data_IF_341661596639
#
_entry.id   IF_341661596639
#
_cell.length_a   1.000
_cell.length_b   1.000
_cell.length_c   1.000
_cell.angle_alpha   90.00
_cell.angle_beta   90.00
_cell.angle_gamma   90.00
#
_symmetry.space_group_name_H-M   'P 1'
#
loop_
_entity.id
_entity.type
_entity.pdbx_description
1 polymer ?
#
# COMPACT_ATOMS: atom_id res chain seq x y z
N UNK A 1 6.56 12.86 -15.11
CA UNK A 1 5.53 13.78 -13.93
C UNK A 1 4.63 12.55 -13.33
N UNK A 2 4.43 12.36 -12.07
CA UNK A 2 3.25 11.32 -11.54
C UNK A 2 2.02 12.35 -10.84
N UNK A 3 1.25 11.74 -11.57
CA UNK A 3 -0.28 12.45 -11.33
C UNK A 3 -1.05 10.80 -10.11
N UNK A 4 -1.48 11.55 -9.01
CA UNK A 4 -1.87 10.66 -8.27
C UNK A 4 -3.66 10.44 -8.77
N UNK A 5 -3.80 8.85 -8.63
CA UNK A 5 -5.18 8.91 -9.28
C UNK A 5 -6.18 8.09 -7.75
N UNK A 6 -7.54 9.15 -7.87
CA UNK A 6 -7.99 8.92 -6.91
C UNK A 6 -9.70 8.39 -7.56
N UNK A 7 -9.64 6.88 -6.99
CA UNK A 7 -10.61 6.59 -6.86
C UNK A 7 -11.87 6.55 -6.23
N UNK A 8 -13.14 6.96 -6.04
CA UNK A 8 -13.95 6.56 -5.10
C UNK A 8 -14.67 6.17 -5.87
N UNK A 9 -15.44 4.83 -4.48
CA UNK A 9 -16.17 3.04 -4.57
C UNK A 9 -16.90 3.89 -3.71
N UNK A 10 -18.20 4.22 -3.35
CA UNK A 10 -19.69 3.66 -2.96
C UNK A 10 -18.83 3.76 -1.54
N UNK A 11 -18.27 4.60 -0.84
CA UNK A 11 -17.91 4.76 0.64
C UNK A 11 -16.64 4.35 1.19
N UNK A 12 -15.60 4.00 -0.08
CA UNK A 12 -14.65 3.59 0.30
C UNK A 12 -13.59 4.77 -0.59
N UNK A 13 -12.36 5.07 0.14
CA UNK A 13 -11.63 5.90 -0.81
C UNK A 13 -10.45 5.50 -0.85
N UNK A 14 -9.76 4.77 -2.41
CA UNK A 14 -8.39 5.14 -2.87
C UNK A 14 -7.35 5.44 -3.10
N UNK A 15 -6.75 5.98 -2.62
CA UNK A 15 -5.34 6.86 -3.43
C UNK A 15 -4.23 5.91 -3.55
N UNK A 16 -3.89 5.97 -4.47
CA UNK A 16 -2.89 5.27 -5.53
C UNK A 16 -1.99 6.81 -6.16
N UNK A 17 -0.77 6.45 -5.68
CA UNK A 17 0.83 7.42 -6.28
C UNK A 17 1.81 6.84 -6.94
N UNK A 18 2.41 6.45 -7.84
CA UNK A 18 3.15 5.78 -8.60
C UNK A 18 4.29 6.78 -9.07
N UNK A 19 5.51 6.62 -8.87
CA UNK A 19 6.38 7.47 -9.19
C UNK A 19 7.73 6.44 -9.48
N UNK A 20 8.12 6.69 -11.23
CA UNK A 20 9.09 5.73 -11.49
C UNK A 20 10.31 6.64 -12.52
N UNK A 21 10.91 7.28 -11.58
CA UNK A 21 12.40 7.62 -11.88
C UNK A 21 13.22 6.31 -12.84
N UNK A 22 14.09 6.84 -13.43
CA UNK A 22 14.66 5.35 -14.83
C UNK A 22 15.18 4.44 -14.04
N UNK A 23 15.93 4.37 -12.43
CA UNK A 23 16.09 3.45 -11.51
C UNK A 23 16.09 2.92 -10.78
N UNK A 24 13.96 3.19 -10.02
CA UNK A 24 13.83 2.65 -9.07
C UNK A 24 12.24 3.46 -9.72
N UNK A 25 10.99 2.63 -8.95
CA UNK A 25 9.63 2.58 -8.57
C UNK A 25 8.87 2.49 -7.46
N UNK A 26 8.91 3.82 -6.97
CA UNK A 26 7.64 3.51 -5.63
C UNK A 26 6.41 3.59 -6.08
N UNK A 27 6.03 3.19 -5.49
CA UNK A 27 4.55 2.72 -5.61
C UNK A 27 3.63 2.67 -4.24
N UNK A 28 2.98 3.77 -3.85
CA UNK A 28 1.89 3.88 -2.85
C UNK A 28 0.46 4.08 -2.77
N UNK A 29 -0.05 2.91 -2.25
CA UNK A 29 -1.62 3.02 -2.07
C UNK A 29 -2.22 2.75 -0.90
N UNK A 30 -2.78 4.03 -0.67
CA UNK A 30 -3.87 3.99 0.75
C UNK A 30 -5.35 3.97 0.60
N UNK A 31 -5.86 3.08 1.06
CA UNK A 31 -6.85 2.59 1.47
C UNK A 31 -7.78 3.05 2.30
N UNK A 32 -8.95 3.77 2.60
CA UNK A 32 -10.25 4.07 3.98
C UNK A 32 -11.24 3.55 3.59
N UNK A 33 -12.05 2.79 4.34
CA UNK A 33 -12.96 2.96 4.10
C UNK A 33 -13.86 2.85 5.96
N UNK A 34 -14.85 3.90 5.93
CA UNK A 34 -15.56 4.12 6.98
C UNK A 34 -16.38 3.27 7.11
N UNK A 35 -16.87 2.62 8.06
CA UNK A 35 -18.45 2.47 8.74
C UNK A 35 -19.30 3.77 8.75
N UNK A 36 -20.22 3.36 7.68
CA UNK A 36 -20.58 4.58 8.39
C UNK A 36 -21.88 5.12 9.26
N UNK A 37 -22.00 3.86 10.01
CA UNK A 37 -22.78 4.30 11.58
C UNK A 37 -22.03 4.86 12.54
N UNK A 38 -20.51 4.73 12.14
CA UNK A 38 -19.80 5.05 12.90
C UNK A 38 -18.44 5.29 12.55
N UNK A 39 -18.59 6.81 12.35
CA UNK A 39 -17.21 6.94 11.68
C UNK A 39 -15.80 6.97 12.46
N UNK A 40 -15.54 6.75 13.66
CA UNK A 40 -14.86 6.47 14.57
C UNK A 40 -14.67 4.84 14.07
N UNK A 41 -15.08 4.43 13.33
CA UNK A 41 -14.95 2.81 13.08
C UNK A 41 -14.25 2.54 11.38
N UNK A 42 -13.25 2.62 11.17
CA UNK A 42 -12.64 2.16 10.14
C UNK A 42 -11.59 1.38 9.46
N UNK A 43 -11.61 0.94 8.19
CA UNK A 43 -10.49 0.11 7.93
C UNK A 43 -9.47 1.22 7.22
N UNK A 44 -8.17 1.04 7.66
CA UNK A 44 -7.08 1.93 7.14
C UNK A 44 -6.18 0.60 6.45
N UNK A 45 -5.84 0.51 4.89
CA UNK A 45 -5.00 -0.15 4.65
C UNK A 45 -3.88 0.81 3.89
N UNK A 46 -2.51 0.88 4.15
CA UNK A 46 -1.42 1.57 3.06
C UNK A 46 0.06 0.46 2.86
N UNK A 47 -0.40 0.16 1.73
CA UNK A 47 0.72 -0.29 0.61
C UNK A 47 1.71 0.36 0.20
N UNK A 48 2.83 0.30 0.89
CA UNK A 48 4.05 0.79 -0.01
C UNK A 48 5.06 -0.22 -0.63
N UNK A 49 5.52 -0.26 -2.07
CA UNK A 49 6.15 -0.84 -2.63
C UNK A 49 7.64 0.03 -3.18
N UNK A 50 8.65 -0.25 -2.86
CA UNK A 50 9.76 0.40 -4.07
C UNK A 50 10.68 -1.10 -4.63
N UNK A 51 11.15 -0.76 -5.67
CA UNK A 51 11.53 -1.87 -6.68
C UNK A 51 12.84 -0.45 -6.66
N UNK A 52 14.03 -1.57 -6.83
CA UNK A 52 15.46 -0.65 -7.47
C UNK A 52 15.76 -1.82 -7.92
N UNK A 53 16.38 -1.08 -8.94
CA UNK A 53 17.06 -2.00 -10.64
C UNK A 53 18.38 -1.74 -10.23
N UNK A 54 18.90 -2.90 -10.06
CA UNK A 54 20.13 -2.69 -9.94
C UNK A 54 20.74 -2.94 -10.89
N UNK A 55 20.25 -3.54 -12.20
CA UNK A 55 20.89 -4.05 -13.54
C UNK A 55 19.71 -4.12 -14.48
N UNK A 56 20.15 -4.44 -15.76
CA UNK A 56 18.90 -4.08 -17.10
C UNK A 56 17.71 -5.47 -15.84
N UNK A 57 18.20 -6.80 -15.69
CA UNK A 57 17.65 -7.90 -15.49
C UNK A 57 17.50 -8.39 -13.92
N UNK A 58 18.16 -7.27 -13.13
CA UNK A 58 17.99 -7.28 -11.55
C UNK A 58 17.44 -6.61 -10.57
N UNK A 59 16.59 -6.78 -9.96
CA UNK A 59 16.06 -5.54 -8.69
C UNK A 59 15.48 -5.87 -7.51
N UNK A 60 16.06 -5.14 -6.94
CA UNK A 60 14.90 -5.64 -5.30
C UNK A 60 13.83 -4.91 -5.20
N UNK A 61 13.26 -5.67 -4.79
CA UNK A 61 11.94 -5.24 -3.97
C UNK A 61 11.84 -5.36 -2.35
N UNK A 62 11.12 -4.17 -2.03
CA UNK A 62 10.51 -3.76 -0.31
C UNK A 62 9.70 -3.42 -0.73
N UNK A 63 8.74 -4.44 0.05
CA UNK A 63 6.96 -3.96 0.24
C UNK A 63 6.71 -3.91 1.59
N UNK A 64 6.02 -3.08 2.24
CA UNK A 64 5.26 -3.09 3.46
C UNK A 64 4.11 -2.26 3.62
N UNK A 65 3.10 -3.62 4.34
CA UNK A 65 1.81 -2.94 4.08
C UNK A 65 1.76 -3.11 5.83
N UNK A 66 0.79 -1.68 6.07
CA UNK A 66 -0.11 -1.68 7.58
C UNK A 66 -1.42 -1.59 6.92
N UNK A 67 -1.80 -2.67 8.15
CA UNK A 67 -3.53 -2.12 8.29
C UNK A 67 -3.66 -2.00 9.74
N UNK A 68 -4.38 -1.44 9.65
CA UNK A 68 -5.23 -0.79 10.79
C UNK A 68 -6.70 -1.21 10.72
N UNK A 69 -7.43 -1.77 11.59
CA UNK A 69 -8.75 -1.43 11.80
C UNK A 69 -8.92 -1.16 13.36
N UNK A 70 -10.06 -0.84 13.08
CA UNK A 70 -10.70 0.50 14.65
C UNK A 70 -11.07 -0.13 15.49
N UNK A 71 -11.75 -1.48 14.68
CA UNK A 71 -12.60 -2.44 15.72
C UNK A 71 -12.28 -4.29 15.05
N UNK A 72 -11.21 -4.22 15.70
CA UNK A 72 -10.94 -5.95 15.37
C UNK A 72 -11.58 -7.06 15.83
N UNK A 73 -11.92 -7.83 15.74
CA UNK A 73 -12.25 -8.78 16.85
C UNK A 73 -11.94 -9.15 18.43
N UNK A 74 -12.47 -9.73 19.00
CA UNK A 74 -11.60 -10.24 20.34
C UNK A 74 -10.75 -10.84 19.97
N UNK A 75 -9.14 -10.63 20.77
CA UNK A 75 -7.85 -11.35 20.66
C UNK A 75 -7.63 -10.91 19.21
N UNK A 76 -7.98 -9.83 18.25
CA UNK A 76 -7.10 -9.78 17.23
C UNK A 76 -6.44 -8.08 17.41
N UNK A 77 -5.27 -8.06 17.02
CA UNK A 77 -4.17 -6.50 17.13
C UNK A 77 -4.96 -5.39 16.04
N UNK A 78 -5.56 -4.43 16.57
CA UNK A 78 -5.63 -3.29 15.72
C UNK A 78 -4.89 -3.00 14.73
N UNK A 79 -3.48 -3.20 14.84
CA UNK A 79 -2.88 -3.13 13.64
C UNK A 79 -1.74 -4.31 13.09
N UNK A 80 -2.30 -4.14 11.75
CA UNK A 80 -1.10 -5.66 11.15
C UNK A 80 -0.26 -5.40 10.55
N UNK A 81 1.27 -5.62 10.59
CA UNK A 81 2.47 -5.28 9.99
C UNK A 81 2.88 -6.17 8.80
N UNK A 82 3.18 -6.09 7.45
CA UNK A 82 3.57 -6.97 6.77
C UNK A 82 4.86 -6.41 5.95
N UNK A 83 6.38 -6.92 6.21
CA UNK A 83 7.66 -6.29 5.68
C UNK A 83 7.77 -7.45 4.76
N UNK A 84 7.94 -7.25 3.47
CA UNK A 84 9.01 -8.32 2.36
C UNK A 84 9.72 -7.55 1.59
N UNK A 85 10.54 -8.50 1.39
CA UNK A 85 11.51 -8.30 0.89
C UNK A 85 12.37 -9.53 -0.66
N UNK A 86 12.33 -8.80 -1.61
CA UNK A 86 12.68 -9.80 -2.44
C UNK A 86 13.73 -9.34 -3.54
N UNK A 87 13.76 -10.85 -4.20
CA UNK A 87 15.34 -10.17 -5.44
C UNK A 87 14.24 -10.41 -7.13
N UNK A 88 14.01 -10.11 -7.88
CA UNK A 88 13.37 -10.12 -9.05
C UNK A 88 14.40 -10.41 -10.43
N UNK A 89 14.58 -11.29 -11.16
CA UNK A 89 15.28 -11.73 -12.01
C UNK A 89 14.27 -11.77 -13.19
N UNK A 90 14.71 -11.19 -14.30
CA UNK A 90 14.16 -10.33 -15.83
C UNK A 90 14.97 -11.70 -16.39
N UNK A 91 14.80 -12.83 -17.33
CA UNK A 91 15.31 -13.43 -18.11
C UNK A 91 15.09 -13.11 -19.79
#
# INVERSE_FOLDING_TARGET
>A
MSCPAVHNLLGSMRLTSTWSPFIFTLQHTTFYQPLWDDVASYLLRSDTGVKILLTERLALSVDYQLTRDARPPQGVEPNDRLFKTGLIIAF
#
